data_IF_297216958755
#
_entry.id   IF_297216958755
#
_cell.length_a   1.000
_cell.length_b   1.000
_cell.length_c   1.000
_cell.angle_alpha   90.00
_cell.angle_beta   90.00
_cell.angle_gamma   90.00
#
_symmetry.space_group_name_H-M   'P 1'
#
loop_
_entity.id
_entity.type
_entity.pdbx_description
1 polymer ?
#
# COMPACT_ATOMS: atom_id res chain seq x y z
N UNK A 1 -69.04 36.99 -7.56
CA UNK A 1 -68.69 36.63 -8.82
C UNK A 1 -67.46 36.99 -9.99
N UNK A 2 -66.65 36.20 -10.10
CA UNK A 2 -65.76 35.96 -11.06
C UNK A 2 -64.92 37.07 -11.42
N UNK A 3 -62.97 36.90 -11.33
CA UNK A 3 -62.17 37.26 -12.00
C UNK A 3 -61.81 38.66 -12.21
N UNK A 4 -60.43 38.60 -11.21
CA UNK A 4 -59.65 39.26 -11.63
C UNK A 4 -58.12 38.71 -11.88
N UNK A 5 -57.85 37.83 -13.09
CA UNK A 5 -56.72 37.69 -13.32
C UNK A 5 -55.57 37.91 -12.60
N UNK A 6 -54.83 36.99 -12.56
CA UNK A 6 -53.18 36.88 -12.05
C UNK A 6 -52.86 37.66 -12.78
N UNK A 7 -51.68 38.46 -12.43
CA UNK A 7 -50.54 38.68 -12.70
C UNK A 7 -49.46 38.52 -11.92
N UNK A 8 -49.04 37.72 -12.23
CA UNK A 8 -47.34 37.24 -11.38
C UNK A 8 -46.55 38.04 -11.10
N UNK A 9 -45.85 38.54 -9.95
CA UNK A 9 -44.97 39.67 -9.70
C UNK A 9 -43.31 38.26 -9.99
N UNK A 10 -43.15 38.85 -10.79
CA UNK A 10 -41.96 38.14 -11.66
C UNK A 10 -40.59 37.80 -10.24
N UNK A 11 -40.04 37.30 -9.76
CA UNK A 11 -38.85 36.71 -8.92
C UNK A 11 -37.95 37.47 -9.89
N UNK A 12 -36.96 38.56 -9.52
CA UNK A 12 -35.19 38.92 -9.26
C UNK A 12 -35.02 38.33 -10.32
N UNK A 13 -34.54 39.39 -11.42
CA UNK A 13 -33.84 38.82 -12.19
C UNK A 13 -32.04 38.74 -11.60
N UNK A 14 -31.97 37.59 -11.64
CA UNK A 14 -30.56 37.10 -10.95
C UNK A 14 -29.38 37.74 -12.57
N UNK A 15 -29.09 39.13 -12.69
CA UNK A 15 -28.20 39.13 -13.37
C UNK A 15 -27.22 38.67 -13.02
N UNK A 16 -26.56 37.56 -13.70
CA UNK A 16 -26.18 36.74 -13.63
C UNK A 16 -24.71 37.11 -14.69
N UNK A 17 -24.25 38.65 -14.68
CA UNK A 17 -22.64 39.20 -15.48
C UNK A 17 -22.48 39.91 -14.24
N UNK A 18 -20.89 39.05 -13.45
CA UNK A 18 -19.98 39.28 -13.01
C UNK A 18 -19.08 39.16 -13.06
N UNK A 19 -18.86 37.49 -13.58
CA UNK A 19 -17.41 36.36 -13.18
C UNK A 19 -16.71 36.88 -14.49
N UNK A 20 -17.10 37.14 -15.72
CA UNK A 20 -15.85 37.32 -16.67
C UNK A 20 -14.88 38.53 -15.96
N UNK A 21 -15.64 40.01 -15.60
CA UNK A 21 -14.99 40.69 -15.75
C UNK A 21 -14.31 41.06 -14.52
N UNK A 22 -14.59 40.15 -13.26
CA UNK A 22 -13.53 39.68 -12.16
C UNK A 22 -12.42 38.68 -12.60
N UNK A 23 -12.69 37.92 -13.04
CA UNK A 23 -11.32 37.04 -14.10
C UNK A 23 -10.39 37.81 -14.70
N UNK A 24 -11.19 38.97 -15.47
CA UNK A 24 -10.08 39.79 -15.88
C UNK A 24 -9.82 40.67 -14.94
N UNK A 25 -10.17 41.50 -14.12
CA UNK A 25 -9.79 41.69 -13.34
C UNK A 25 -8.56 41.36 -12.27
N UNK A 26 -8.38 39.44 -12.07
CA UNK A 26 -8.20 39.17 -11.60
C UNK A 26 -6.39 39.20 -12.77
N UNK A 27 -6.57 38.89 -13.59
CA UNK A 27 -5.76 38.68 -14.80
C UNK A 27 -4.88 40.18 -15.08
N UNK A 28 -5.86 41.38 -14.51
CA UNK A 28 -4.83 42.42 -14.73
C UNK A 28 -3.66 42.73 -13.52
N UNK A 29 -4.36 41.71 -12.34
CA UNK A 29 -2.96 42.13 -11.74
C UNK A 29 -1.78 41.39 -11.75
N UNK A 30 -0.54 42.71 -11.22
CA UNK A 30 0.45 42.39 -11.81
C UNK A 30 1.20 40.91 -11.46
N UNK A 31 1.34 40.43 -9.96
CA UNK A 31 1.32 39.20 -9.92
C UNK A 31 0.73 37.86 -10.50
N UNK A 32 -0.55 38.24 -11.38
CA UNK A 32 -1.18 37.01 -12.18
C UNK A 32 -0.90 37.09 -13.46
N UNK A 33 -0.16 38.26 -14.19
CA UNK A 33 0.32 38.71 -15.44
C UNK A 33 2.06 37.60 -15.57
N UNK A 34 2.74 38.23 -13.93
CA UNK A 34 3.64 37.55 -13.92
C UNK A 34 4.06 36.50 -13.82
N UNK A 35 2.79 35.71 -12.95
CA UNK A 35 2.50 34.25 -13.11
C UNK A 35 2.15 33.32 -14.54
N UNK A 36 1.49 34.32 -14.91
CA UNK A 36 0.76 33.67 -16.52
C UNK A 36 2.40 34.25 -17.78
N UNK A 37 3.06 34.96 -17.94
CA UNK A 37 4.75 35.20 -18.25
C UNK A 37 5.19 33.75 -18.09
N UNK A 38 5.45 33.72 -16.56
CA UNK A 38 6.46 32.39 -16.06
C UNK A 38 5.62 31.19 -16.55
N UNK A 39 4.13 30.88 -16.77
CA UNK A 39 3.82 30.05 -17.27
C UNK A 39 4.31 29.55 -18.70
N UNK A 40 3.98 30.59 -19.73
CA UNK A 40 4.26 30.52 -20.77
C UNK A 40 5.69 30.37 -21.49
N UNK A 41 6.30 30.74 -20.51
CA UNK A 41 8.08 30.78 -20.75
C UNK A 41 8.31 29.41 -20.11
N UNK A 42 7.54 28.53 -18.97
CA UNK A 42 7.87 27.21 -18.75
C UNK A 42 6.87 26.10 -19.35
N UNK A 43 6.20 26.52 -20.64
CA UNK A 43 5.36 25.61 -21.27
C UNK A 43 6.17 24.43 -21.58
N UNK A 44 6.98 24.97 -22.51
CA UNK A 44 8.30 23.86 -22.80
C UNK A 44 8.65 22.64 -22.25
N UNK A 45 8.77 23.23 -20.72
CA UNK A 45 9.37 21.81 -19.55
C UNK A 45 8.30 21.19 -19.24
N UNK A 46 6.67 21.95 -19.42
CA UNK A 46 5.63 21.36 -18.94
C UNK A 46 5.21 20.46 -20.27
N UNK A 47 5.66 20.49 -21.55
CA UNK A 47 6.00 19.81 -22.71
C UNK A 47 6.93 18.24 -22.92
N UNK A 48 7.33 18.84 -21.99
CA UNK A 48 8.64 17.95 -21.62
C UNK A 48 8.25 17.04 -20.85
N UNK A 49 7.66 17.36 -19.44
CA UNK A 49 7.44 16.34 -18.64
C UNK A 49 5.92 15.48 -19.16
N UNK A 50 4.99 16.10 -19.74
CA UNK A 50 4.23 15.34 -20.49
C UNK A 50 4.80 14.40 -21.49
N UNK A 51 5.91 14.55 -22.47
CA UNK A 51 6.46 13.50 -22.71
C UNK A 51 6.97 12.40 -22.40
N UNK A 52 7.47 12.62 -21.02
CA UNK A 52 8.28 11.66 -20.32
C UNK A 52 7.75 10.76 -19.75
N UNK A 53 6.56 11.51 -19.24
CA UNK A 53 5.13 11.20 -18.55
C UNK A 53 4.54 9.50 -19.80
N UNK A 54 4.20 10.23 -21.00
CA UNK A 54 3.72 9.13 -21.74
C UNK A 54 4.31 7.99 -22.39
N UNK A 55 6.44 8.62 -22.18
CA UNK A 55 7.71 7.30 -21.98
C UNK A 55 7.40 6.47 -21.12
N UNK A 56 7.27 6.77 -20.28
CA UNK A 56 6.79 6.13 -19.36
C UNK A 56 5.94 4.97 -19.29
N UNK A 57 4.78 5.81 -19.21
CA UNK A 57 3.59 4.93 -19.61
C UNK A 57 3.62 3.48 -21.03
N UNK A 58 4.53 4.15 -21.67
CA UNK A 58 4.51 3.43 -22.79
C UNK A 58 5.75 2.13 -22.51
N UNK A 59 6.70 2.19 -21.35
CA UNK A 59 7.76 1.72 -20.50
C UNK A 59 7.04 0.71 -19.47
N UNK A 60 6.08 0.81 -19.29
CA UNK A 60 5.01 0.77 -17.95
C UNK A 60 4.19 -0.32 -19.01
N UNK A 61 3.64 -0.32 -19.69
CA UNK A 61 2.92 -0.49 -20.76
C UNK A 61 3.59 -2.22 -21.69
N UNK A 62 4.76 -1.64 -22.03
CA UNK A 62 5.54 -2.66 -22.73
C UNK A 62 6.25 -3.76 -22.10
N UNK A 63 6.82 -3.24 -20.64
CA UNK A 63 7.05 -4.27 -19.97
C UNK A 63 6.03 -5.18 -19.07
N UNK A 64 4.63 -4.58 -18.89
CA UNK A 64 3.62 -5.03 -18.45
C UNK A 64 3.53 -6.25 -19.48
N UNK A 65 3.15 -6.54 -20.65
CA UNK A 65 2.32 -6.76 -21.52
C UNK A 65 3.29 -7.86 -22.28
N UNK A 66 4.71 -7.65 -21.49
CA UNK A 66 5.74 -8.71 -22.11
C UNK A 66 5.88 -10.01 -21.67
N UNK A 67 5.48 -10.88 -21.21
CA UNK A 67 4.91 -12.35 -20.92
C UNK A 67 6.44 -12.63 -20.57
N UNK A 68 7.24 -12.59 -21.05
CA UNK A 68 8.53 -13.04 -21.08
C UNK A 68 9.02 -13.05 -19.84
N UNK A 69 9.68 -11.68 -19.88
CA UNK A 69 10.19 -10.28 -18.94
C UNK A 69 9.26 -10.84 -17.44
N UNK A 70 8.09 -11.32 -17.34
CA UNK A 70 7.45 -11.05 -16.32
C UNK A 70 7.26 -12.28 -15.61
N UNK A 71 7.73 -13.52 -16.85
CA UNK A 71 7.59 -14.86 -16.12
C UNK A 71 9.16 -15.00 -15.71
N UNK A 72 10.30 -14.66 -16.37
CA UNK A 72 11.68 -14.68 -16.38
C UNK A 72 11.55 -13.86 -14.96
N UNK A 73 11.39 -12.56 -14.41
CA UNK A 73 11.27 -12.02 -13.32
C UNK A 73 10.77 -12.82 -12.17
N UNK A 74 9.58 -12.97 -12.29
CA UNK A 74 8.63 -14.42 -11.72
C UNK A 74 9.24 -15.05 -11.32
N UNK A 75 9.74 -15.94 -12.28
CA UNK A 75 10.69 -17.30 -11.94
C UNK A 75 12.04 -16.99 -10.93
N UNK A 76 12.80 -15.70 -11.43
CA UNK A 76 14.14 -15.37 -10.98
C UNK A 76 13.82 -14.97 -9.16
N UNK A 77 13.17 -14.12 -9.23
CA UNK A 77 12.69 -14.17 -7.89
C UNK A 77 12.00 -15.45 -7.44
N UNK A 78 11.15 -16.50 -7.55
CA UNK A 78 10.65 -17.03 -7.08
C UNK A 78 11.69 -18.09 -6.65
N UNK A 79 13.06 -17.98 -6.99
CA UNK A 79 13.89 -19.15 -6.73
C UNK A 79 15.01 -18.36 -5.51
N UNK A 80 14.79 -17.04 -5.09
CA UNK A 80 14.97 -16.23 -4.03
C UNK A 80 13.95 -17.02 -2.78
N UNK A 81 12.60 -16.75 -3.07
CA UNK A 81 11.43 -17.05 -2.26
C UNK A 81 11.06 -18.42 -2.15
N UNK A 82 11.13 -19.32 -2.63
CA UNK A 82 11.12 -20.87 -3.02
C UNK A 82 11.62 -21.18 -1.69
N UNK A 83 13.38 -21.06 -0.78
CA UNK A 83 13.52 -21.44 0.21
C UNK A 83 12.14 -21.46 1.49
N UNK A 84 12.05 -19.76 1.34
CA UNK A 84 11.15 -19.98 2.61
C UNK A 84 10.10 -19.86 2.39
N UNK A 85 9.56 -19.98 1.15
CA UNK A 85 7.70 -21.03 0.92
C UNK A 85 8.15 -21.97 1.59
N UNK A 86 8.54 -23.00 1.03
CA UNK A 86 8.78 -24.54 1.22
C UNK A 86 9.33 -24.38 2.93
N UNK A 87 9.96 -24.02 3.61
CA UNK A 87 10.30 -23.73 5.05
C UNK A 87 8.76 -22.96 5.53
N UNK A 88 8.10 -22.63 5.01
CA UNK A 88 7.20 -22.00 5.77
C UNK A 88 5.88 -23.01 5.40
N UNK A 89 5.85 -24.08 4.48
CA UNK A 89 4.46 -24.93 4.00
C UNK A 89 5.14 -25.97 5.05
N UNK A 90 6.52 -26.26 5.10
CA UNK A 90 6.64 -27.41 6.07
C UNK A 90 6.31 -26.96 7.79
N UNK A 91 6.26 -25.70 8.31
CA UNK A 91 5.87 -25.38 9.33
C UNK A 91 4.26 -25.50 9.34
N UNK A 92 3.85 -24.96 8.43
CA UNK A 92 2.03 -24.62 8.39
C UNK A 92 1.81 -26.50 8.48
N UNK A 93 2.15 -26.99 7.68
CA UNK A 93 2.13 -28.67 8.14
C UNK A 93 2.37 -29.43 9.57
N UNK A 94 3.40 -28.76 10.00
CA UNK A 94 3.59 -29.38 11.44
C UNK A 94 2.62 -29.01 12.13
N UNK A 95 2.03 -27.36 12.09
CA UNK A 95 1.38 -26.99 13.03
C UNK A 95 0.07 -27.56 13.12
N UNK A 96 -0.55 -27.74 11.68
CA UNK A 96 -1.47 -28.39 11.39
C UNK A 96 -1.52 -29.88 12.40
N UNK A 97 -1.24 -30.84 11.83
CA UNK A 97 -0.49 -32.15 12.21
C UNK A 97 -0.37 -32.29 13.74
N UNK A 98 -0.15 -30.94 14.27
CA UNK A 98 0.30 -31.24 16.34
C UNK A 98 -1.09 -30.43 16.29
N UNK A 99 -2.02 -29.53 15.72
CA UNK A 99 -2.83 -29.74 16.20
C UNK A 99 -4.03 -30.67 15.92
N UNK A 100 -3.87 -31.41 15.05
CA UNK A 100 -4.66 -32.57 14.76
C UNK A 100 -4.14 -33.79 16.22
N UNK A 101 -2.73 -33.70 16.22
CA UNK A 101 -2.21 -34.76 17.16
C UNK A 101 -2.99 -34.59 18.50
N UNK A 102 -2.92 -33.00 18.82
CA UNK A 102 -3.42 -32.49 20.70
C UNK A 102 -4.74 -32.85 20.48
N UNK A 103 -5.78 -32.42 19.75
CA UNK A 103 -6.89 -32.63 19.80
C UNK A 103 -7.04 -34.09 19.60
N UNK A 104 -6.75 -35.06 19.39
CA UNK A 104 -6.93 -36.57 19.48
C UNK A 104 -6.54 -36.97 20.43
N UNK A 105 -5.89 -36.56 21.05
CA UNK A 105 -5.22 -36.62 22.59
C UNK A 105 -5.91 -36.04 23.59
N UNK A 106 -6.89 -35.28 23.75
CA UNK A 106 -7.65 -34.76 24.84
C UNK A 106 -7.91 -35.21 26.19
N UNK A 107 -7.90 -36.62 26.11
CA UNK A 107 -8.22 -37.16 27.34
C UNK A 107 -7.06 -37.18 28.55
N UNK A 108 -5.60 -36.69 28.34
CA UNK A 108 -3.99 -36.86 28.56
C UNK A 108 -3.93 -35.71 28.95
N UNK A 109 -4.40 -35.80 30.44
CA UNK A 109 -3.57 -34.13 31.32
C UNK A 109 -2.15 -34.98 31.60
N UNK A 110 -1.67 -33.43 31.32
CA UNK A 110 0.25 -33.64 31.52
C UNK A 110 0.61 -33.38 33.12
N UNK A 111 1.45 -34.33 33.49
CA UNK A 111 1.51 -34.33 35.17
C UNK A 111 2.69 -33.41 35.20
N UNK A 112 3.12 -33.46 37.12
CA UNK A 112 4.24 -32.77 36.92
C UNK A 112 5.41 -33.51 36.50
N UNK A 113 5.31 -34.37 36.71
CA UNK A 113 6.72 -34.89 35.97
C UNK A 113 6.56 -35.16 34.60
N UNK A 114 5.13 -35.03 33.95
CA UNK A 114 5.60 -34.40 32.63
C UNK A 114 6.10 -33.53 31.69
N UNK A 115 5.47 -32.20 32.72
CA UNK A 115 6.01 -30.96 32.18
C UNK A 115 7.75 -30.93 32.71
N UNK A 116 8.21 -31.93 33.64
CA UNK A 116 9.50 -31.62 34.19
C UNK A 116 10.10 -32.47 32.37
N UNK A 117 9.58 -33.34 32.33
CA UNK A 117 10.19 -34.29 31.17
C UNK A 117 10.57 -33.63 29.79
N UNK A 118 9.25 -32.59 29.48
CA UNK A 118 9.13 -31.70 28.12
C UNK A 118 9.99 -30.25 28.32
N UNK A 119 10.25 -30.26 29.67
CA UNK A 119 11.43 -28.75 29.87
C UNK A 119 12.98 -29.98 29.20
N UNK A 120 12.83 -30.83 29.57
CA UNK A 120 14.22 -31.47 29.29
C UNK A 120 13.96 -32.20 27.88
N UNK A 121 13.21 -31.80 27.08
CA UNK A 121 12.92 -31.97 25.62
C UNK A 121 14.36 -31.30 25.27
N UNK A 122 15.15 -31.72 24.21
CA UNK A 122 15.91 -30.91 23.35
C UNK A 122 15.30 -29.55 22.53
N UNK A 123 14.18 -29.98 21.85
CA UNK A 123 13.58 -28.97 21.23
C UNK A 123 13.65 -27.94 22.19
N UNK A 124 12.83 -28.02 23.47
CA UNK A 124 12.26 -27.20 24.03
C UNK A 124 13.63 -26.66 24.63
N UNK A 125 14.85 -27.15 24.82
CA UNK A 125 16.21 -26.89 25.12
C UNK A 125 17.07 -25.71 24.17
N UNK A 126 16.66 -26.27 22.97
CA UNK A 126 17.44 -25.55 21.62
C UNK A 126 16.48 -23.79 21.80
N UNK A 127 15.16 -23.85 22.21
CA UNK A 127 14.21 -22.43 21.95
C UNK A 127 15.24 -22.20 23.02
N UNK A 128 14.83 -22.44 24.01
CA UNK A 128 15.53 -21.60 25.30
C UNK A 128 17.34 -21.04 25.22
N UNK A 129 17.97 -21.94 24.72
CA UNK A 129 19.50 -21.27 24.59
C UNK A 129 19.03 -20.33 23.52
N UNK A 130 18.59 -20.02 22.13
CA UNK A 130 18.52 -19.57 21.61
C UNK A 130 18.27 -17.81 21.94
N UNK A 131 17.00 -18.31 22.87
CA UNK A 131 16.09 -17.11 23.78
C UNK A 131 17.25 -16.52 24.58
N UNK A 132 18.28 -17.15 25.16
CA UNK A 132 19.48 -16.37 26.07
C UNK A 132 20.58 -16.17 24.89
N UNK A 133 20.99 -16.56 23.70
CA UNK A 133 21.78 -16.20 22.95
C UNK A 133 21.06 -14.89 21.97
N UNK A 134 19.76 -14.53 22.10
CA UNK A 134 19.61 -13.40 21.66
C UNK A 134 19.16 -12.11 22.53
N UNK A 135 19.29 -12.40 24.19
CA UNK A 135 18.82 -11.91 25.34
C UNK A 135 20.20 -11.27 24.97
N UNK A 136 21.90 -12.38 25.03
CA UNK A 136 23.17 -11.43 25.21
C UNK A 136 23.42 -10.49 23.76
N UNK A 137 23.14 -10.96 22.97
CA UNK A 137 23.22 -9.94 21.38
C UNK A 137 22.34 -8.87 21.66
N UNK A 138 21.70 -8.69 22.24
CA UNK A 138 20.42 -7.29 22.43
C UNK A 138 21.60 -6.47 23.66
N UNK A 139 22.10 -7.58 24.63
CA UNK A 139 22.65 -6.46 25.74
C UNK A 139 23.98 -6.17 25.13
N UNK A 140 24.79 -6.78 24.31
CA UNK A 140 26.08 -6.12 23.90
C UNK A 140 25.84 -4.74 22.92
N UNK A 141 25.01 -4.95 22.19
CA UNK A 141 23.82 -3.77 21.74
C UNK A 141 24.07 -2.58 22.14
N UNK A 142 23.57 -2.94 23.53
CA UNK A 142 22.98 -1.64 24.32
C UNK A 142 24.46 -1.17 25.12
N UNK A 143 25.39 -1.56 25.14
CA UNK A 143 26.67 -0.96 25.56
C UNK A 143 27.45 -0.41 24.67
#
# INVERSE_FOLDING_TARGET
MSQTSTIQEAPVSIVTEPKSLDVLDQLLKPEVQESLTLLVDNLPKLAEMVNMLTKAYDFAQNVATDKVLINDFAQGIGEFVKPVQETAKNIASAAIEAGERSQADVGTTIGLFGMLKMLKDPEVQKTLRFAQAFLNVLAERKN
#
